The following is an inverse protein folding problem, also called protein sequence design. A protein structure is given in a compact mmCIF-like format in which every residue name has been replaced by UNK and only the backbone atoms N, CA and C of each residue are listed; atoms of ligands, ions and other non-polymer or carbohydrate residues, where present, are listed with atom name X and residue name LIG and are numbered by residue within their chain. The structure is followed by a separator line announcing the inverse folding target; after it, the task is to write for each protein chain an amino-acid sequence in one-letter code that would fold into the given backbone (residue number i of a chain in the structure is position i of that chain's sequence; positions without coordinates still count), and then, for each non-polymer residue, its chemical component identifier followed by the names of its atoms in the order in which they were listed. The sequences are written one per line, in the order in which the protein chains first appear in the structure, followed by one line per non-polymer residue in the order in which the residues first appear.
data_IF_811768896564
#
_entry.id   IF_811768896564
#
_cell.length_a   1.000
_cell.length_b   1.000
_cell.length_c   1.000
_cell.angle_alpha   90.00
_cell.angle_beta   90.00
_cell.angle_gamma   90.00
#
_symmetry.space_group_name_H-M   'P 1'
#
loop_
_entity.id
_entity.type
_entity.pdbx_description
1 polymer ?
#
# COMPACT_ATOMS: atom_id res chain seq x y z
N UNK A 1 29.78 -21.76 -15.89
CA UNK A 1 28.20 -21.91 -16.81
C UNK A 1 27.27 -21.39 -15.08
N UNK A 2 27.53 -22.48 -14.35
CA UNK A 2 26.40 -23.01 -12.95
C UNK A 2 27.18 -21.59 -11.84
N UNK A 3 27.94 -21.09 -12.17
CA UNK A 3 28.53 -19.73 -11.30
C UNK A 3 27.55 -18.57 -11.57
N UNK A 4 28.05 -18.43 -12.55
CA UNK A 4 26.95 -17.06 -13.57
C UNK A 4 25.54 -17.07 -12.97
N UNK A 5 24.96 -17.96 -13.16
CA UNK A 5 24.05 -18.34 -12.92
C UNK A 5 23.36 -17.97 -11.21
N UNK A 6 24.32 -17.90 -10.17
CA UNK A 6 23.79 -17.94 -8.74
C UNK A 6 24.50 -16.31 -8.95
N UNK A 7 25.27 -15.86 -9.25
CA UNK A 7 25.12 -14.27 -9.59
C UNK A 7 24.42 -13.68 -9.78
N UNK A 8 23.85 -13.97 -11.30
CA UNK A 8 22.60 -13.34 -11.58
C UNK A 8 21.11 -13.61 -10.96
N UNK A 9 20.95 -14.87 -10.14
CA UNK A 9 19.69 -15.20 -9.66
C UNK A 9 19.88 -14.17 -8.17
N UNK A 10 20.70 -13.57 -7.95
CA UNK A 10 20.59 -12.68 -6.52
C UNK A 10 20.86 -10.88 -6.99
N UNK A 11 20.71 -11.12 -8.43
CA UNK A 11 20.12 -9.33 -8.77
C UNK A 11 18.78 -8.92 -8.54
N UNK A 12 17.96 -10.07 -8.65
CA UNK A 12 16.50 -9.88 -8.48
C UNK A 12 15.63 -10.21 -7.40
N UNK A 13 16.15 -9.26 -6.27
CA UNK A 13 15.93 -8.97 -4.59
C UNK A 13 14.55 -8.30 -4.73
N UNK A 14 13.16 -8.67 -4.10
CA UNK A 14 11.97 -8.64 -4.23
C UNK A 14 11.82 -8.97 -2.68
N UNK A 15 11.69 -7.60 -2.11
CA UNK A 15 11.32 -7.80 -0.88
C UNK A 15 10.10 -7.42 -0.56
N UNK A 16 9.09 -7.57 -0.07
CA UNK A 16 8.12 -7.27 0.66
C UNK A 16 7.64 -7.43 2.16
N UNK A 17 7.66 -6.25 2.77
CA UNK A 17 7.79 -5.90 3.92
C UNK A 17 6.43 -5.66 4.80
N UNK A 18 5.89 -6.24 5.52
CA UNK A 18 4.37 -6.32 6.58
C UNK A 18 4.86 -4.98 7.48
N UNK A 19 4.53 -3.82 6.96
CA UNK A 19 4.64 -2.90 7.97
C UNK A 19 3.24 -2.92 9.40
N UNK A 20 2.39 -3.28 8.88
CA UNK A 20 1.36 -4.02 9.94
C UNK A 20 0.39 -4.00 10.22
N UNK A 21 -0.96 -4.37 10.69
CA UNK A 21 -2.16 -4.53 10.37
C UNK A 21 -2.92 -3.77 11.34
N UNK A 22 -3.97 -3.04 10.91
CA UNK A 22 -4.40 -2.43 11.70
C UNK A 22 -5.90 -2.23 11.71
N UNK A 23 -6.65 -3.30 12.80
CA UNK A 23 -8.09 -3.26 12.47
C UNK A 23 -8.90 -2.27 12.49
N UNK A 24 -8.75 -1.50 13.45
CA UNK A 24 -8.89 0.31 13.96
C UNK A 24 -8.08 0.76 14.54
N UNK A 25 -7.38 2.49 13.56
CA UNK A 25 -6.58 3.26 14.25
C UNK A 25 -7.04 4.06 14.18
N UNK A 26 -7.36 4.65 15.67
CA UNK A 26 -7.54 5.80 16.43
C UNK A 26 -7.23 6.17 17.77
N UNK A 27 -6.49 7.24 18.26
CA UNK A 27 -6.22 7.25 18.99
C UNK A 27 -6.95 7.25 20.82
N UNK A 28 -8.50 7.02 19.89
CA UNK A 28 -9.61 7.37 21.04
C UNK A 28 -10.15 5.90 20.68
N UNK A 29 -10.84 5.42 21.62
CA UNK A 29 -11.83 4.32 21.93
C UNK A 29 -13.23 4.30 20.92
N UNK A 30 -13.05 4.05 19.91
CA UNK A 30 -14.13 4.73 18.99
C UNK A 30 -14.97 2.60 19.86
N UNK A 31 -16.38 3.09 20.22
CA UNK A 31 -17.32 2.25 20.61
C UNK A 31 -18.03 1.82 19.77
N UNK A 32 -18.35 1.80 18.50
CA UNK A 32 -19.05 1.70 17.23
C UNK A 32 -18.12 1.46 16.27
N UNK A 33 -19.56 -0.08 15.70
CA UNK A 33 -18.53 -0.33 14.32
C UNK A 33 -19.42 0.06 13.26
N UNK A 34 -18.46 0.33 12.48
CA UNK A 34 -19.26 1.15 11.04
C UNK A 34 -19.61 -0.08 9.92
N UNK A 35 -20.56 -0.05 9.20
CA UNK A 35 -20.82 -1.15 8.15
C UNK A 35 -19.67 -0.74 7.03
N UNK A 36 -19.06 -1.65 6.24
CA UNK A 36 -18.45 -1.24 4.80
C UNK A 36 -19.39 -1.24 4.23
N UNK A 37 -18.84 0.01 3.64
CA UNK A 37 -19.75 0.21 2.09
C UNK A 37 -18.80 -0.64 0.88
N UNK A 38 -17.50 -0.62 1.06
CA UNK A 38 -17.07 -1.57 -0.03
C UNK A 38 -16.16 -2.34 0.71
N UNK A 39 -15.40 -3.71 0.52
CA UNK A 39 -14.83 -4.70 1.44
C UNK A 39 -13.27 -4.84 0.30
N UNK A 40 -12.39 -5.30 0.64
CA UNK A 40 -10.84 -5.02 0.71
C UNK A 40 -10.65 -4.49 -0.62
N UNK A 41 -10.79 -3.25 -0.47
CA UNK A 41 -10.33 -1.79 -1.84
C UNK A 41 -8.70 -1.95 -0.78
N UNK A 42 -8.10 -1.76 -2.16
CA UNK A 42 -6.81 -1.84 -2.37
C UNK A 42 -5.83 -0.42 -2.73
N UNK A 43 -5.17 0.56 -2.28
CA UNK A 43 -4.49 1.82 -2.37
C UNK A 43 -3.21 0.92 -2.48
N UNK A 44 -2.49 1.88 -3.47
CA UNK A 44 -1.19 1.60 -3.91
C UNK A 44 -0.50 3.01 -4.26
N UNK A 45 0.71 3.63 -3.89
CA UNK A 45 1.44 4.36 -3.85
C UNK A 45 2.83 4.10 -4.40
N UNK A 46 3.45 4.47 -5.89
CA UNK A 46 4.36 3.56 -5.86
C UNK A 46 5.55 5.04 -7.08
N UNK A 47 6.79 4.47 -6.46
CA UNK A 47 8.17 5.09 -6.98
C UNK A 47 8.42 3.87 -7.52
N UNK A 48 8.30 4.73 -8.66
CA UNK A 48 9.34 3.34 -10.03
C UNK A 48 11.08 3.90 -10.32
N UNK A 49 11.49 3.31 -10.64
CA UNK A 49 12.78 3.41 -11.29
C UNK A 49 13.37 2.84 -12.29
N UNK A 50 13.07 3.72 -13.54
CA UNK A 50 13.65 2.78 -14.77
C UNK A 50 14.81 3.70 -15.46
N UNK A 51 16.07 2.28 -15.14
CA UNK A 51 17.12 2.97 -16.34
C UNK A 51 17.98 4.87 -15.12
N UNK A 52 17.63 4.66 -13.99
CA UNK A 52 18.32 5.47 -13.30
C UNK A 52 17.32 7.15 -13.33
N UNK A 53 16.19 6.82 -14.04
CA UNK A 53 15.38 7.96 -13.94
C UNK A 53 13.93 7.59 -12.93
N UNK A 54 14.05 8.32 -12.17
CA UNK A 54 12.67 7.77 -11.02
C UNK A 54 11.21 8.66 -11.83
N UNK A 55 10.42 7.69 -11.89
CA UNK A 55 9.06 7.93 -12.04
C UNK A 55 7.94 7.75 -11.32
N UNK A 56 6.71 8.59 -11.40
CA UNK A 56 6.17 8.30 -10.34
C UNK A 56 5.83 9.21 -8.63
N UNK A 57 5.67 8.51 -7.49
CA UNK A 57 5.73 9.52 -6.39
C UNK A 57 6.85 9.30 -5.97
N UNK A 58 7.52 10.51 -5.80
CA UNK A 58 9.00 10.63 -5.55
C UNK A 58 9.36 10.46 -3.78
N UNK A 59 8.62 10.16 -3.43
CA UNK A 59 8.20 9.83 -1.56
C UNK A 59 6.80 8.95 -1.32
N UNK A 60 6.82 8.08 -1.70
CA UNK A 60 5.56 6.86 -1.29
C UNK A 60 5.44 6.87 -0.15
N UNK A 61 4.35 7.41 0.30
CA UNK A 61 3.66 7.49 1.09
C UNK A 61 1.97 6.71 2.03
N UNK A 62 2.02 6.48 3.18
CA UNK A 62 0.85 5.79 3.67
C UNK A 62 -0.48 6.59 3.49
N UNK A 63 -0.65 8.09 3.31
CA UNK A 63 -1.65 8.97 3.14
C UNK A 63 -1.94 8.30 1.99
N UNK A 64 -0.75 9.38 1.03
CA UNK A 64 -1.89 8.84 -0.31
C UNK A 64 -2.17 7.35 -1.03
N UNK A 65 -1.38 6.41 -0.74
CA UNK A 65 -2.06 4.96 -0.97
C UNK A 65 -3.59 4.63 0.33
N UNK A 66 -3.83 5.13 1.29
CA UNK A 66 -4.92 4.80 1.89
C UNK A 66 -6.15 6.10 1.41
N UNK A 67 -5.49 7.37 1.05
CA UNK A 67 -6.12 8.16 0.10
C UNK A 67 -6.82 7.91 -1.26
N UNK A 68 -6.12 6.90 -1.87
CA UNK A 68 -6.40 6.28 -3.16
C UNK A 68 -6.97 4.95 -2.85
N UNK A 69 -7.18 4.34 -1.97
CA UNK A 69 -8.64 3.40 -1.91
C UNK A 69 -9.49 3.79 -1.44
N UNK A 70 -9.63 5.03 -0.42
CA UNK A 70 -10.75 5.87 -0.07
C UNK A 70 -11.52 6.37 -1.47
N UNK A 71 -10.87 6.76 -2.30
CA UNK A 71 -11.32 7.50 -3.50
C UNK A 71 -12.00 6.45 -4.07
N UNK A 72 -11.52 5.22 -4.33
CA UNK A 72 -12.29 4.11 -5.30
C UNK A 72 -13.48 3.90 -5.19
N UNK A 73 -13.97 4.35 -3.59
CA UNK A 73 -15.38 3.98 -3.12
C UNK A 73 -16.31 5.38 -2.97
N UNK A 74 -17.52 5.56 -3.92
CA UNK A 74 -18.33 6.50 -3.70
C UNK A 74 -18.78 7.11 -2.33
N UNK A 75 -18.61 7.97 -1.61
CA UNK A 75 -19.17 8.20 -0.66
C UNK A 75 -18.44 7.82 0.49
N UNK A 76 -16.83 6.91 0.44
CA UNK A 76 -16.57 6.32 1.15
C UNK A 76 -15.09 7.65 1.92
N UNK A 77 -14.93 7.79 2.96
CA UNK A 77 -13.99 8.86 4.21
C UNK A 77 -13.28 7.79 4.72
N UNK A 78 -13.57 6.67 4.99
CA UNK A 78 -12.55 6.15 6.62
C UNK A 78 -12.08 4.94 6.00
N UNK A 79 -11.04 4.04 6.29
CA UNK A 79 -10.58 2.97 6.12
C UNK A 79 -10.43 2.05 7.29
N UNK A 80 -11.04 0.73 7.19
CA UNK A 80 -11.01 0.18 8.80
C UNK A 80 -10.11 -1.39 8.26
N UNK A 81 -10.14 -2.23 9.46
CA UNK A 81 -9.15 -3.46 9.22
C UNK A 81 -8.08 -3.51 8.17
N UNK A 82 -7.29 -2.05 7.96
CA UNK A 82 -6.06 -1.41 7.26
C UNK A 82 -4.73 -2.42 7.41
N UNK A 83 -4.33 -3.34 5.72
CA UNK A 83 -3.08 -3.76 6.60
C UNK A 83 -1.98 -3.28 5.53
N UNK A 84 -0.97 -2.69 6.07
CA UNK A 84 0.18 -1.67 5.30
C UNK A 84 1.50 -2.76 4.81
N UNK A 85 1.40 -2.79 3.65
CA UNK A 85 2.79 -3.86 2.73
C UNK A 85 3.86 -2.69 2.25
N UNK A 86 5.29 -2.77 2.21
CA UNK A 86 5.54 -2.02 1.69
C UNK A 86 6.53 -3.21 0.64
N UNK A 87 6.12 -2.68 -0.60
CA UNK A 87 6.94 -3.68 -1.99
C UNK A 87 8.11 -3.02 -2.16
N UNK A 88 9.24 -3.55 -2.12
CA UNK A 88 10.14 -3.26 -2.97
C UNK A 88 11.11 -4.01 -3.89
N UNK A 89 10.69 -3.75 -5.22
CA UNK A 89 11.85 -4.75 -6.27
C UNK A 89 13.23 -3.81 -6.28
N UNK A 90 14.25 -4.26 -6.41
CA UNK A 90 15.75 -3.80 -6.93
C UNK A 90 16.36 -4.65 -8.08
N UNK A 91 16.04 -4.19 -8.87
CA UNK A 91 16.78 -4.78 -10.10
C UNK A 91 17.64 -4.12 -10.99
N UNK A 92 18.82 -4.04 -11.49
CA UNK A 92 19.71 -3.28 -12.67
C UNK A 92 18.59 -2.51 -13.21
N UNK A 93 18.06 -2.88 -14.20
CA UNK A 93 16.81 -2.27 -15.18
C UNK A 93 15.98 -1.35 -14.31
N UNK A 94 15.23 -2.15 -13.40
CA UNK A 94 14.00 -1.60 -12.88
C UNK A 94 13.88 -1.67 -11.35
N UNK A 95 13.35 -0.87 -11.12
CA UNK A 95 13.07 -1.15 -9.33
C UNK A 95 11.69 0.03 -9.06
N UNK A 96 10.85 -0.48 -8.07
CA UNK A 96 9.94 -0.26 -7.40
C UNK A 96 10.18 0.37 -5.58
N UNK A 97 9.71 1.02 -5.51
CA UNK A 97 9.05 0.61 -3.91
C UNK A 97 7.54 1.52 -3.83
N UNK A 98 6.95 0.71 -3.29
CA UNK A 98 5.85 0.77 -3.47
C UNK A 98 4.67 0.26 -1.94
N UNK A 99 4.12 1.71 -1.38
CA UNK A 99 3.23 1.35 -0.15
C UNK A 99 1.96 0.78 -0.36
N UNK A 100 1.61 -0.09 -0.09
CA UNK A 100 0.09 -1.05 -0.10
C UNK A 100 -0.45 -0.89 0.85
N UNK A 101 -1.73 -0.38 0.81
CA UNK A 101 -2.83 -0.61 1.92
C UNK A 101 -3.73 -1.68 1.52
N UNK A 102 -4.30 -2.66 2.00
CA UNK A 102 -5.70 -3.11 1.88
C UNK A 102 -6.51 -2.89 2.92
N UNK A 103 -7.75 -2.77 2.88
CA UNK A 103 -9.19 -2.53 3.94
C UNK A 103 -10.21 -2.55 3.59
N UNK A 104 -11.18 -2.11 4.65
CA UNK A 104 -12.65 -1.54 4.27
C UNK A 104 -13.09 -0.52 4.09
N UNK A 105 -13.78 0.07 3.04
CA UNK A 105 -13.79 1.60 3.19
C UNK A 105 -15.30 1.73 4.18
N UNK A 106 -15.84 2.50 5.08
CA UNK A 106 -16.64 3.01 5.70
C UNK A 106 -17.09 4.28 5.22
N UNK A 107 -17.98 4.94 5.54
CA UNK A 107 -18.87 6.48 5.62
C UNK A 107 -19.00 6.45 7.15
N UNK A 108 -18.54 7.85 7.82
CA UNK A 108 -19.04 8.34 8.66
C UNK A 108 -20.02 9.67 8.49
N UNK A 109 -19.77 10.59 7.83
CA UNK A 109 -21.15 10.96 7.28
C UNK A 109 -22.38 11.05 7.21
N UNK A 110 -22.95 9.66 6.43
CA UNK A 110 -23.87 9.31 6.52
C UNK A 110 -24.85 8.94 7.62
N UNK A 111 -24.47 9.18 8.54
CA UNK A 111 -24.91 8.85 10.09
C UNK A 111 -25.51 9.94 10.92
N UNK A 112 -25.50 11.44 10.73
CA UNK A 112 -26.12 12.52 11.08
C UNK A 112 -27.71 12.40 10.93
#
# INVERSE_FOLDING_TARGET
MRTLLLLLGGLLAGCTVRLGDLTFASTKNLGYTYPPLARSVRGENCAYNILGIPLGTLNPNIQDAVDEAVRKTPNGDMLINASFHNDILIAILYGYNCIRVDGDVVNTAGQR
#
